data_IF_562572469075
#
_entry.id   IF_562572469075
#
_cell.length_a   1.000
_cell.length_b   1.000
_cell.length_c   1.000
_cell.angle_alpha   90.00
_cell.angle_beta   90.00
_cell.angle_gamma   90.00
#
_symmetry.space_group_name_H-M   'P 1'
#
loop_
_entity.id
_entity.type
_entity.pdbx_description
1 polymer ?
#
# COMPACT_ATOMS: atom_id res chain seq x y z
N UNK A 1 -25.98 -30.89 20.36
CA UNK A 1 -24.93 -30.82 20.39
C UNK A 1 -24.14 -29.74 20.97
N UNK A 2 -23.00 -30.04 22.27
CA UNK A 2 -22.63 -28.48 22.76
C UNK A 2 -21.55 -28.18 21.72
N UNK A 3 -21.62 -27.09 21.16
CA UNK A 3 -20.55 -26.38 20.23
C UNK A 3 -19.42 -26.17 21.13
N UNK A 4 -18.31 -26.57 20.48
CA UNK A 4 -17.01 -26.42 21.24
C UNK A 4 -16.71 -24.76 20.87
N UNK A 5 -15.98 -24.13 21.78
CA UNK A 5 -15.39 -22.92 21.23
C UNK A 5 -14.65 -22.72 19.73
N UNK A 6 -14.28 -23.40 19.63
CA UNK A 6 -13.61 -22.96 17.76
C UNK A 6 -14.62 -23.42 16.97
N UNK A 7 -15.72 -24.35 17.32
CA UNK A 7 -17.32 -24.47 16.27
C UNK A 7 -18.01 -22.60 16.46
N UNK A 8 -18.25 -21.86 17.62
CA UNK A 8 -19.14 -20.40 17.99
C UNK A 8 -17.81 -19.98 16.37
N UNK A 9 -16.91 -19.72 16.89
CA UNK A 9 -15.56 -19.21 16.69
C UNK A 9 -16.02 -19.26 15.07
N UNK A 10 -16.14 -20.42 14.11
CA UNK A 10 -15.91 -20.70 13.02
C UNK A 10 -17.31 -20.37 12.52
N UNK A 11 -18.18 -20.68 12.86
CA UNK A 11 -19.51 -20.15 12.53
C UNK A 11 -20.02 -18.45 12.65
N UNK A 12 -18.91 -17.84 13.79
CA UNK A 12 -19.10 -16.41 13.44
C UNK A 12 -18.18 -15.70 12.38
N UNK A 13 -16.71 -16.38 11.82
CA UNK A 13 -16.20 -15.84 11.06
C UNK A 13 -17.13 -15.91 9.67
N UNK A 14 -17.68 -17.27 9.66
CA UNK A 14 -17.98 -17.68 8.08
C UNK A 14 -19.38 -16.84 7.94
N UNK A 15 -20.33 -16.42 9.41
CA UNK A 15 -21.21 -15.43 8.83
C UNK A 15 -20.95 -14.47 8.21
N UNK A 16 -19.52 -13.41 8.48
CA UNK A 16 -18.59 -12.27 7.95
C UNK A 16 -18.15 -12.77 6.73
N UNK A 17 -18.47 -13.85 5.62
CA UNK A 17 -18.07 -13.98 4.40
C UNK A 17 -19.73 -13.56 3.25
N UNK A 18 -20.83 -13.68 4.40
CA UNK A 18 -22.07 -13.26 3.59
C UNK A 18 -21.83 -12.00 3.58
N UNK A 19 -21.79 -11.83 2.29
CA UNK A 19 -21.80 -10.33 1.47
C UNK A 19 -23.34 -9.63 1.43
N UNK A 20 -23.54 -9.23 2.45
CA UNK A 20 -24.49 -8.22 2.59
C UNK A 20 -24.69 -6.65 2.04
N UNK A 21 -23.90 -6.51 2.41
CA UNK A 21 -23.16 -5.25 1.83
C UNK A 21 -21.69 -5.02 0.82
N UNK A 22 -21.68 -4.62 -0.15
CA UNK A 22 -20.00 -4.61 -0.48
C UNK A 22 -18.80 -3.99 0.37
N UNK A 23 -19.38 -3.19 0.60
CA UNK A 23 -18.27 -2.49 1.52
C UNK A 23 -17.64 -2.94 2.74
N UNK A 24 -18.28 -3.89 3.24
CA UNK A 24 -17.53 -4.92 3.98
C UNK A 24 -17.22 -6.35 3.45
N UNK A 25 -16.91 -6.61 2.09
CA UNK A 25 -17.08 -7.45 1.42
C UNK A 25 -15.07 -7.95 1.36
N UNK A 26 -14.96 -8.79 2.17
CA UNK A 26 -13.87 -9.56 2.90
C UNK A 26 -12.68 -9.84 1.23
N UNK A 27 -13.70 -10.05 0.24
CA UNK A 27 -12.28 -10.72 -1.26
C UNK A 27 -12.10 -9.67 -1.21
N UNK A 28 -12.42 -8.05 -1.30
CA UNK A 28 -11.51 -7.06 -1.38
C UNK A 28 -10.18 -7.24 -1.01
N UNK A 29 -9.70 -8.25 0.02
CA UNK A 29 -8.56 -8.17 0.94
C UNK A 29 -7.17 -9.40 0.43
N UNK A 30 -8.30 -9.90 -1.20
CA UNK A 30 -7.92 -11.68 -1.22
C UNK A 30 -8.67 -12.78 -1.22
N UNK A 31 -8.39 -13.81 -1.24
CA UNK A 31 -9.32 -14.80 -1.61
C UNK A 31 -9.39 -16.00 -0.13
N UNK A 32 -7.88 -15.65 0.10
CA UNK A 32 -7.67 -16.12 1.75
C UNK A 32 -8.62 -15.77 2.71
N UNK A 33 -9.30 -15.39 2.58
CA UNK A 33 -9.82 -14.93 3.93
C UNK A 33 -11.52 -15.96 3.79
N UNK A 34 -12.00 -16.64 2.85
CA UNK A 34 -12.69 -17.85 2.77
C UNK A 34 -12.01 -18.65 3.35
N UNK A 35 -10.76 -18.72 3.13
CA UNK A 35 -9.86 -20.05 4.34
C UNK A 35 -9.75 -19.96 5.47
N UNK A 36 -10.06 -18.88 6.13
CA UNK A 36 -9.22 -18.85 7.32
C UNK A 36 -10.81 -19.90 8.07
N UNK A 37 -12.30 -19.97 8.29
CA UNK A 37 -12.99 -20.74 8.88
C UNK A 37 -12.23 -22.45 9.40
N UNK A 38 -11.77 -22.89 7.82
CA UNK A 38 -11.06 -23.89 8.19
C UNK A 38 -9.93 -24.25 8.90
N UNK A 39 -9.48 -23.62 9.26
CA UNK A 39 -8.12 -23.25 9.98
C UNK A 39 -8.12 -22.71 11.55
N UNK A 40 -9.59 -22.40 11.82
CA UNK A 40 -9.71 -22.19 13.23
C UNK A 40 -9.59 -23.58 14.33
N UNK A 41 -9.80 -23.43 15.48
CA UNK A 41 -9.54 -24.66 16.62
C UNK A 41 -8.00 -25.39 16.16
N UNK A 42 -7.41 -25.23 15.27
CA UNK A 42 -6.04 -25.60 15.25
C UNK A 42 -4.82 -25.06 15.89
N UNK A 43 -4.98 -23.60 15.85
CA UNK A 43 -3.94 -22.63 16.88
C UNK A 43 -4.27 -21.27 17.42
N UNK A 44 -4.25 -21.44 18.44
CA UNK A 44 -4.55 -20.42 19.71
C UNK A 44 -4.39 -19.12 19.04
N UNK A 45 -3.06 -18.80 18.51
CA UNK A 45 -3.13 -17.44 18.05
C UNK A 45 -3.67 -17.04 16.65
N UNK A 46 -3.77 -17.92 16.02
CA UNK A 46 -5.01 -17.45 14.99
C UNK A 46 -6.18 -17.09 14.96
N UNK A 47 -7.17 -18.45 16.37
CA UNK A 47 -8.00 -18.06 16.84
C UNK A 47 -8.02 -16.92 17.40
N UNK A 48 -7.56 -16.41 18.42
CA UNK A 48 -7.44 -15.02 18.94
C UNK A 48 -7.42 -13.65 17.73
N UNK A 49 -6.26 -14.24 17.34
CA UNK A 49 -6.44 -12.68 15.70
C UNK A 49 -7.79 -12.56 15.23
N UNK A 50 -8.57 -14.16 14.97
CA UNK A 50 -9.91 -14.04 14.04
C UNK A 50 -11.07 -13.57 15.17
N UNK A 51 -11.00 -13.85 16.52
CA UNK A 51 -11.80 -12.88 17.32
C UNK A 51 -11.52 -11.36 17.41
N UNK A 52 -10.58 -11.04 17.51
CA UNK A 52 -9.91 -9.84 17.28
C UNK A 52 -10.79 -9.26 16.29
N UNK A 53 -10.60 -9.59 15.28
CA UNK A 53 -10.77 -9.55 13.95
C UNK A 53 -12.34 -9.46 13.69
N UNK A 54 -13.28 -10.23 13.92
CA UNK A 54 -14.86 -10.37 14.22
C UNK A 54 -15.41 -9.13 14.74
N UNK A 55 -14.93 -9.20 16.71
CA UNK A 55 -15.21 -7.93 17.20
C UNK A 55 -15.02 -6.13 16.31
N UNK A 56 -13.69 -6.13 15.75
CA UNK A 56 -13.21 -5.36 14.96
C UNK A 56 -14.30 -4.60 13.83
N UNK A 57 -14.62 -5.93 13.15
CA UNK A 57 -15.28 -5.95 12.19
C UNK A 57 -16.98 -5.99 12.66
N UNK A 58 -17.24 -6.11 14.23
CA UNK A 58 -18.91 -5.81 14.28
C UNK A 58 -18.86 -4.14 14.84
N UNK A 59 -17.95 -3.89 15.04
CA UNK A 59 -17.54 -2.43 15.37
C UNK A 59 -17.76 -1.60 14.38
N UNK A 60 -16.78 -1.94 13.18
CA UNK A 60 -16.99 -0.98 12.17
C UNK A 60 -18.55 -1.39 11.57
N UNK A 61 -19.49 -2.44 11.47
CA UNK A 61 -20.46 -2.46 11.15
C UNK A 61 -22.03 -1.78 11.76
N UNK A 62 -21.26 -1.37 13.52
CA UNK A 62 -22.47 -1.20 14.01
C UNK A 62 -22.04 -0.17 15.14
N UNK A 63 -22.12 1.14 15.03
CA UNK A 63 -21.40 2.16 15.80
C UNK A 63 -22.11 2.24 17.04
N UNK A 64 -21.45 0.97 18.22
CA UNK A 64 -22.24 1.03 19.71
C UNK A 64 -20.95 1.21 20.79
N UNK A 65 -21.12 2.49 20.89
CA UNK A 65 -19.82 2.37 21.98
C UNK A 65 -19.44 1.93 23.76
N UNK A 66 -19.97 1.16 23.72
CA UNK A 66 -20.12 -0.19 24.52
C UNK A 66 -19.37 -1.13 24.17
N UNK A 67 -19.22 -1.26 22.80
CA UNK A 67 -18.52 -2.89 22.21
C UNK A 67 -16.76 -2.18 21.95
N UNK A 68 -16.67 -1.22 21.80
CA UNK A 68 -14.94 -0.88 21.77
C UNK A 68 -14.30 -1.24 22.49
N UNK A 69 -14.46 -1.36 24.23
CA UNK A 69 -13.83 -1.78 24.88
C UNK A 69 -13.38 -3.36 24.67
N UNK A 70 -14.48 -4.12 24.65
CA UNK A 70 -14.02 -5.63 24.27
C UNK A 70 -13.46 -5.80 22.88
N UNK A 71 -13.67 -5.33 22.09
CA UNK A 71 -12.61 -5.25 20.98
C UNK A 71 -11.37 -5.17 20.82
N UNK A 72 -11.03 -4.17 21.83
CA UNK A 72 -9.79 -3.52 22.23
C UNK A 72 -9.06 -4.79 23.11
N UNK A 73 -9.64 -5.00 23.49
CA UNK A 73 -9.46 -5.88 25.04
C UNK A 73 -9.23 -7.60 24.05
N UNK A 74 -9.55 -7.99 23.42
CA UNK A 74 -9.44 -9.11 22.35
C UNK A 74 -8.00 -8.66 21.41
N UNK A 75 -8.20 -7.58 20.45
CA UNK A 75 -7.07 -6.85 20.20
C UNK A 75 -5.99 -7.42 20.96
N UNK A 76 -5.51 -6.81 22.09
CA UNK A 76 -4.43 -6.66 22.78
C UNK A 76 -3.97 -7.92 23.27
N UNK A 77 -5.08 -8.72 23.51
CA UNK A 77 -4.69 -10.61 23.54
C UNK A 77 -3.92 -11.20 23.07
N UNK A 78 -4.56 -10.80 21.95
CA UNK A 78 -4.06 -11.70 20.28
C UNK A 78 -2.88 -10.68 20.12
N UNK A 79 -2.34 -9.76 20.46
CA UNK A 79 -1.46 -9.26 20.12
C UNK A 79 0.11 -9.49 21.51
N UNK A 80 -0.75 -9.98 22.56
CA UNK A 80 0.33 -10.22 23.70
C UNK A 80 0.86 -11.79 23.03
N UNK A 81 -0.29 -12.85 22.35
CA UNK A 81 0.20 -14.28 21.92
C UNK A 81 0.92 -13.59 21.02
N UNK A 82 0.96 -13.10 19.60
CA UNK A 82 1.65 -12.98 18.88
C UNK A 82 2.95 -13.00 18.97
N UNK A 83 3.25 -11.50 20.14
CA UNK A 83 4.34 -10.87 20.78
C UNK A 83 5.34 -12.25 21.48
N UNK A 84 4.69 -13.24 22.11
CA UNK A 84 5.20 -14.66 22.23
C UNK A 84 5.57 -15.54 21.14
N UNK A 85 5.02 -15.83 20.30
CA UNK A 85 5.01 -16.40 19.03
C UNK A 85 5.87 -16.01 18.24
N UNK A 86 5.93 -14.76 17.81
CA UNK A 86 7.75 -14.44 17.30
C UNK A 86 8.73 -14.43 17.98
N UNK A 87 8.73 -14.61 18.97
CA UNK A 87 10.09 -15.36 20.21
C UNK A 87 10.30 -16.67 20.15
N UNK A 88 9.41 -17.40 19.30
CA UNK A 88 9.85 -18.80 19.54
C UNK A 88 10.15 -19.07 17.94
N UNK A 89 11.57 -19.34 17.39
CA UNK A 89 11.63 -19.52 16.18
C UNK A 89 11.09 -20.69 15.14
N UNK A 90 10.41 -21.31 16.19
CA UNK A 90 9.73 -22.50 15.01
C UNK A 90 8.55 -21.89 14.91
N UNK A 91 7.43 -21.06 16.10
CA UNK A 91 6.59 -20.80 15.67
C UNK A 91 6.54 -19.68 14.89
N UNK A 92 7.40 -18.60 14.56
CA UNK A 92 7.61 -17.36 14.03
C UNK A 92 7.73 -17.72 12.51
N UNK A 93 7.83 -18.60 11.91
CA UNK A 93 7.80 -19.18 10.48
C UNK A 93 6.46 -19.78 10.41
N UNK A 94 5.68 -19.73 10.55
CA UNK A 94 4.65 -20.52 10.75
C UNK A 94 3.40 -20.09 9.59
N UNK A 95 2.54 -20.56 8.70
CA UNK A 95 1.26 -19.79 7.74
C UNK A 95 0.42 -18.96 9.15
N UNK A 96 0.19 -19.70 10.13
CA UNK A 96 -1.10 -19.65 11.57
C UNK A 96 -0.18 -18.10 11.99
N UNK A 97 1.00 -17.77 11.96
CA UNK A 97 1.29 -16.41 12.67
C UNK A 97 1.05 -15.42 11.55
N UNK A 98 1.27 -15.46 10.23
CA UNK A 98 1.68 -14.73 9.31
C UNK A 98 -0.24 -14.61 8.73
N UNK A 99 -0.95 -15.52 9.07
CA UNK A 99 -2.43 -15.32 9.31
C UNK A 99 -3.20 -14.57 9.99
N UNK A 100 -2.43 -14.97 11.56
CA UNK A 100 -2.65 -13.84 12.48
C UNK A 100 -2.42 -12.32 12.29
N UNK A 101 -1.56 -12.21 12.42
CA UNK A 101 -1.06 -10.86 11.69
C UNK A 101 -1.34 -10.30 10.94
N UNK A 102 -2.02 -11.16 9.40
CA UNK A 102 -2.96 -10.41 8.29
C UNK A 102 -4.16 -10.11 9.08
N UNK A 103 -5.05 -10.84 9.72
CA UNK A 103 -6.17 -10.27 10.22
C UNK A 103 -6.07 -9.32 11.21
N UNK A 104 -4.80 -8.89 12.35
CA UNK A 104 -5.02 -8.01 12.98
C UNK A 104 -4.51 -6.44 12.25
N UNK A 105 -3.57 -6.46 11.15
CA UNK A 105 -3.14 -5.82 10.39
C UNK A 105 -4.33 -4.83 9.31
N UNK A 106 -5.70 -5.78 8.91
CA UNK A 106 -7.11 -5.54 8.70
C UNK A 106 -7.59 -5.20 9.42
N UNK A 107 -7.91 -5.37 10.85
CA UNK A 107 -8.63 -5.09 11.73
C UNK A 107 -8.52 -3.99 12.20
N UNK A 108 -6.79 -3.24 12.56
CA UNK A 108 -6.59 -2.29 13.23
C UNK A 108 -7.12 -0.81 12.98
N UNK A 109 -7.60 -1.09 12.05
CA UNK A 109 -8.55 0.67 11.02
C UNK A 109 -9.94 0.37 11.43
N UNK A 110 -10.45 -0.59 11.96
CA UNK A 110 -11.64 -0.52 12.61
C UNK A 110 -11.62 -0.53 13.99
N UNK A 111 -10.74 -1.01 14.73
CA UNK A 111 -10.70 -1.25 16.08
C UNK A 111 -10.42 0.06 16.80
N UNK A 112 -10.07 1.38 16.14
CA UNK A 112 -10.22 2.92 15.84
C UNK A 112 -9.18 3.72 16.45
N UNK A 113 -9.54 5.41 15.64
CA UNK A 113 -8.79 6.40 15.96
C UNK A 113 -7.45 6.15 17.20
N UNK A 114 -8.28 5.92 18.79
CA UNK A 114 -7.27 5.61 19.70
C UNK A 114 -6.49 4.44 19.78
N UNK A 115 -6.26 3.99 18.73
CA UNK A 115 -4.78 2.97 18.54
C UNK A 115 -3.73 3.65 17.69
N UNK A 116 -4.36 4.96 17.67
CA UNK A 116 -3.36 5.45 16.98
C UNK A 116 -1.60 5.49 18.28
N UNK A 117 -2.02 5.43 19.23
CA UNK A 117 -0.92 4.97 20.38
C UNK A 117 -0.36 4.06 20.48
N UNK A 118 -1.02 3.25 19.55
CA UNK A 118 0.11 1.24 19.44
C UNK A 118 0.79 1.91 18.30
N UNK A 119 2.25 1.83 18.74
CA UNK A 119 3.34 2.06 17.61
C UNK A 119 3.88 0.48 17.27
N UNK A 120 2.76 -0.42 16.93
CA UNK A 120 2.80 -1.70 16.43
C UNK A 120 3.07 -1.55 14.78
N UNK A 121 4.41 -1.58 14.14
CA UNK A 121 3.85 -2.15 12.60
C UNK A 121 3.72 -3.71 12.46
N UNK A 122 2.64 -3.71 11.87
CA UNK A 122 1.98 -5.08 11.86
C UNK A 122 2.70 -5.38 10.28
N UNK A 123 3.45 -4.50 9.64
CA UNK A 123 4.12 -4.65 8.49
C UNK A 123 5.45 -5.26 8.80
N UNK A 124 5.76 -4.85 9.82
CA UNK A 124 7.36 -5.15 10.05
C UNK A 124 7.56 -6.72 10.86
N UNK A 125 6.24 -7.02 11.34
CA UNK A 125 5.73 -8.25 11.67
C UNK A 125 5.97 -9.43 10.63
N UNK A 126 4.82 -8.46 9.31
CA UNK A 126 4.93 -9.46 8.29
C UNK A 126 6.28 -10.06 7.33
N UNK A 127 6.71 -8.97 7.31
CA UNK A 127 8.51 -8.67 7.08
C UNK A 127 9.73 -9.63 7.45
N UNK A 128 9.11 -9.55 8.86
CA UNK A 128 10.06 -10.49 9.72
C UNK A 128 9.23 -12.16 9.49
N UNK A 129 8.54 -12.43 9.52
CA UNK A 129 7.61 -13.69 9.15
C UNK A 129 8.43 -14.45 7.68
N UNK A 130 8.27 -13.46 6.95
CA UNK A 130 8.08 -13.42 5.23
C UNK A 130 9.85 -14.20 5.40
N UNK A 131 10.44 -13.29 5.94
CA UNK A 131 11.85 -13.23 6.05
C UNK A 131 12.56 -14.31 6.88
N UNK A 132 11.82 -14.77 7.71
CA UNK A 132 12.21 -16.20 8.38
C UNK A 132 11.45 -17.35 7.78
N UNK A 133 10.46 -17.12 7.02
CA UNK A 133 9.71 -18.58 6.24
C UNK A 133 10.71 -18.44 4.96
N UNK A 134 11.53 -17.77 4.45
CA UNK A 134 12.27 -18.06 3.23
C UNK A 134 12.61 -19.25 2.76
N UNK A 135 12.46 -19.96 1.96
CA UNK A 135 12.55 -21.44 1.66
C UNK A 135 12.36 -22.47 2.14
N UNK A 136 10.90 -22.10 3.50
CA UNK A 136 10.29 -23.14 3.94
C UNK A 136 9.30 -23.61 2.78
N UNK A 137 9.13 -24.70 2.96
CA UNK A 137 7.66 -25.39 1.60
C UNK A 137 6.07 -25.46 3.06
N UNK A 138 5.37 -24.87 2.55
CA UNK A 138 4.13 -24.26 2.93
C UNK A 138 3.27 -25.65 2.78
N UNK A 139 2.53 -26.12 3.32
CA UNK A 139 2.42 -27.98 2.61
C UNK A 139 0.73 -28.16 2.17
N UNK A 140 -0.08 -26.58 1.74
CA UNK A 140 -1.16 -26.42 1.04
C UNK A 140 -1.22 -25.32 0.09
N UNK A 141 -1.95 -25.08 -0.89
CA UNK A 141 -2.02 -24.00 -1.79
C UNK A 141 -2.74 -22.60 -1.06
N UNK A 142 -3.29 -22.88 0.13
CA UNK A 142 -3.79 -21.83 0.79
C UNK A 142 -2.69 -20.80 0.91
N UNK A 143 -2.27 -21.83 1.83
CA UNK A 143 -0.38 -21.13 2.48
C UNK A 143 -0.32 -20.50 1.87
N UNK A 144 0.36 -20.97 0.49
CA UNK A 144 1.07 -19.98 -0.54
C UNK A 144 -0.11 -18.62 -0.81
N UNK A 145 -0.93 -18.63 -1.13
CA UNK A 145 -1.87 -17.35 -1.33
C UNK A 145 -1.50 -16.16 0.05
N UNK A 146 -1.53 -17.09 0.92
CA UNK A 146 -1.66 -16.34 1.84
C UNK A 146 -0.23 -15.23 2.07
N UNK A 147 0.91 -16.03 1.36
CA UNK A 147 2.51 -15.53 1.14
C UNK A 147 2.50 -14.87 0.26
N UNK A 148 1.61 -14.81 -0.65
CA UNK A 148 1.60 -13.93 -1.90
C UNK A 148 0.93 -12.87 -1.63
N UNK A 149 -0.15 -12.89 -1.06
CA UNK A 149 -0.82 -11.92 -0.59
C UNK A 149 -0.13 -10.85 0.22
N UNK A 150 0.75 -11.48 1.39
CA UNK A 150 1.47 -10.90 1.73
C UNK A 150 3.26 -10.08 1.32
N UNK A 151 3.55 -10.60 0.56
CA UNK A 151 3.78 -10.01 -0.28
C UNK A 151 3.78 -8.77 -1.24
N UNK A 152 2.71 -8.68 -1.56
CA UNK A 152 1.78 -7.87 -1.86
C UNK A 152 1.78 -6.41 -1.44
N UNK A 153 1.37 -6.72 -0.04
CA UNK A 153 1.25 -5.71 0.96
C UNK A 153 2.70 -5.38 1.22
N UNK A 154 3.62 -6.18 1.39
CA UNK A 154 4.86 -5.56 1.09
C UNK A 154 5.91 -4.82 0.12
N UNK A 155 4.81 -5.04 -0.95
CA UNK A 155 5.54 -4.09 -2.25
C UNK A 155 4.91 -3.30 -2.22
N UNK A 156 4.19 -3.05 -1.75
CA UNK A 156 3.00 -1.77 -1.14
C UNK A 156 3.75 -0.87 0.02
N UNK A 157 4.09 -1.17 0.88
CA UNK A 157 4.75 -1.17 1.89
C UNK A 157 6.21 -0.23 1.40
N UNK A 158 6.83 -1.00 0.44
CA UNK A 158 8.25 -0.55 0.02
C UNK A 158 8.29 0.83 -0.44
N UNK A 159 7.06 1.12 -1.23
CA UNK A 159 6.67 2.62 -1.78
C UNK A 159 7.16 3.63 -0.90
N UNK A 160 6.75 3.70 0.41
CA UNK A 160 7.19 4.76 1.11
C UNK A 160 7.98 4.26 2.72
N UNK A 161 8.64 2.90 2.04
CA UNK A 161 9.12 2.65 3.36
C UNK A 161 10.33 2.40 2.84
N UNK A 162 11.71 2.99 3.07
CA UNK A 162 13.12 2.48 2.36
C UNK A 162 13.41 1.24 2.82
N UNK A 163 12.91 0.93 4.78
CA UNK A 163 13.24 0.00 5.06
C UNK A 163 12.96 -1.44 4.94
N UNK A 164 11.74 -1.16 4.26
CA UNK A 164 11.97 -3.03 3.18
C UNK A 164 12.76 -3.34 2.95
N UNK A 165 12.97 -4.46 3.54
CA UNK A 165 13.82 -5.49 2.89
C UNK A 165 13.38 -6.98 2.51
N UNK A 166 13.32 -7.81 1.59
CA UNK A 166 13.15 -9.49 1.41
C UNK A 166 13.79 -10.06 1.15
N UNK A 167 14.20 -10.98 1.99
CA UNK A 167 14.87 -12.57 1.65
C UNK A 167 15.15 -12.62 -0.02
N UNK A 168 16.29 -13.18 -0.34
CA UNK A 168 16.77 -12.76 -1.88
C UNK A 168 16.18 -14.16 -2.56
N UNK A 169 15.75 -15.06 -1.37
CA UNK A 169 14.71 -16.03 -2.41
C UNK A 169 13.71 -15.79 -2.40
N UNK A 170 12.77 -15.13 -2.27
CA UNK A 170 11.82 -14.30 -3.20
C UNK A 170 12.08 -13.36 -3.99
N UNK A 171 13.39 -12.86 -4.25
CA UNK A 171 13.77 -12.15 -5.16
C UNK A 171 13.80 -12.96 -6.64
N UNK A 172 14.40 -14.23 -5.85
CA UNK A 172 14.79 -15.44 -7.06
C UNK A 172 14.23 -16.79 -7.68
N UNK A 173 13.38 -16.85 -6.35
CA UNK A 173 11.74 -18.11 -6.52
C UNK A 173 10.87 -17.58 -6.73
N UNK A 174 10.24 -16.92 -6.64
CA UNK A 174 8.89 -15.95 -6.39
C UNK A 174 9.47 -14.83 -7.24
N UNK A 175 8.80 -15.04 -8.42
CA UNK A 175 8.24 -13.48 -9.22
C UNK A 175 7.07 -13.80 -9.18
N UNK A 176 6.34 -13.54 -8.41
CA UNK A 176 4.56 -13.32 -8.29
C UNK A 176 4.36 -12.11 -9.35
N UNK A 177 3.93 -12.71 -10.13
CA UNK A 177 3.11 -11.74 -11.16
C UNK A 177 2.19 -11.09 -10.71
N UNK A 178 2.07 -9.66 -10.62
CA UNK A 178 0.67 -9.42 -9.50
C UNK A 178 -0.35 -8.66 -10.12
N UNK A 179 -1.67 -9.19 -10.58
CA UNK A 179 -2.56 -8.35 -11.39
C UNK A 179 -2.19 -9.21 -12.56
N UNK A 180 -3.43 -8.92 -13.73
CA UNK A 180 -3.80 -10.17 -14.74
C UNK A 180 -2.35 -9.83 -15.53
N UNK A 181 -1.47 -11.36 -15.94
CA UNK A 181 -1.02 -11.51 -16.84
C UNK A 181 -1.90 -12.28 -17.96
N UNK A 182 -3.06 -11.37 -18.09
CA UNK A 182 -4.30 -12.19 -18.93
C UNK A 182 -4.55 -10.63 -19.50
N UNK A 183 -4.42 -10.75 -20.83
CA UNK A 183 -5.37 -9.45 -21.74
C UNK A 183 -6.02 -8.95 -20.86
N UNK A 184 -5.98 -7.13 -20.39
CA UNK A 184 -7.02 -6.94 -20.13
C UNK A 184 -8.13 -6.52 -20.66
N UNK A 185 -8.22 -7.12 -22.17
CA UNK A 185 -8.97 -7.42 -23.21
C UNK A 185 -8.34 -7.96 -24.32
N UNK A 186 -8.93 -8.95 -25.29
CA UNK A 186 -8.84 -9.65 -26.10
C UNK A 186 -7.66 -8.56 -27.50
N UNK A 187 -8.17 -7.28 -27.24
CA UNK A 187 -7.35 -6.47 -27.62
C UNK A 187 -5.74 -5.68 -26.98
N UNK A 188 -5.91 -6.08 -25.95
CA UNK A 188 -4.53 -5.26 -25.01
C UNK A 188 -3.45 -6.63 -25.24
N UNK A 189 -2.51 -6.44 -26.05
CA UNK A 189 -1.48 -7.20 -25.63
C UNK A 189 0.17 -6.92 -25.30
N UNK A 190 0.18 -5.64 -24.26
CA UNK A 190 1.04 -5.52 -23.15
C UNK A 190 1.13 -5.48 -21.36
N UNK A 191 1.61 -6.44 -21.43
CA UNK A 191 1.71 -6.49 -19.90
C UNK A 191 2.28 -5.81 -19.03
N UNK A 192 1.55 -4.88 -17.96
CA UNK A 192 1.48 -3.53 -17.23
C UNK A 192 2.95 -4.25 -16.04
N UNK A 193 4.33 -4.18 -16.52
CA UNK A 193 5.46 -4.32 -15.77
C UNK A 193 5.76 -3.50 -14.55
N UNK A 194 5.13 -2.46 -14.58
CA UNK A 194 5.12 -1.31 -13.18
C UNK A 194 4.41 -2.06 -12.32
N UNK A 195 3.52 -3.18 -12.47
CA UNK A 195 3.27 -3.80 -11.15
C UNK A 195 3.54 -5.14 -11.00
N UNK A 196 5.26 -5.52 -11.98
CA UNK A 196 5.71 -6.52 -11.55
C UNK A 196 6.43 -6.78 -9.80
N UNK A 197 6.29 -7.40 -9.62
CA UNK A 197 6.91 -7.52 -7.57
C UNK A 197 8.29 -7.06 -7.82
N UNK A 198 8.90 -7.47 -8.61
CA UNK A 198 10.58 -6.67 -9.05
C UNK A 198 10.76 -5.68 -8.94
N UNK A 199 9.80 -4.66 -9.71
CA UNK A 199 10.13 -3.07 -10.34
C UNK A 199 9.46 -2.73 -8.98
N UNK A 200 9.04 -3.13 -8.14
CA UNK A 200 8.35 -2.52 -6.81
C UNK A 200 9.28 -2.75 -5.83
N UNK A 201 10.04 -4.11 -5.66
CA UNK A 201 11.18 -4.11 -4.83
C UNK A 201 12.34 -3.26 -4.76
N UNK A 202 12.39 -2.58 -6.23
CA UNK A 202 13.38 -1.42 -6.45
C UNK A 202 13.36 -0.15 -5.86
N UNK A 203 12.22 0.46 -5.48
CA UNK A 203 11.74 1.02 -4.71
C UNK A 203 12.63 1.64 -3.18
N UNK A 204 12.78 0.60 -2.94
CA UNK A 204 13.71 1.01 -1.86
C UNK A 204 15.18 1.84 -1.89
N UNK A 205 15.67 0.83 -2.95
CA UNK A 205 16.60 1.32 -2.91
C UNK A 205 16.81 2.65 -3.61
N UNK A 206 15.95 3.09 -4.46
CA UNK A 206 15.71 4.43 -5.17
C UNK A 206 15.58 5.76 -4.39
N UNK A 207 14.76 4.81 -3.02
CA UNK A 207 14.39 6.29 -1.76
C UNK A 207 15.94 6.09 -0.94
N UNK A 208 16.73 4.95 -0.84
CA UNK A 208 17.68 5.07 0.05
C UNK A 208 19.25 6.21 -0.16
N UNK A 209 19.23 5.99 -1.54
CA UNK A 209 20.46 6.51 -2.48
C UNK A 209 19.92 6.82 -3.99
N UNK A 210 18.73 7.83 -3.97
CA UNK A 210 18.88 8.55 -5.48
C UNK A 210 19.80 9.27 -6.11
N UNK A 211 20.85 9.58 -6.15
CA UNK A 211 21.38 10.27 -6.75
C UNK A 211 22.13 8.63 -7.33
N UNK A 212 22.34 7.57 -6.46
CA UNK A 212 23.47 6.59 -7.48
C UNK A 212 22.49 6.11 -8.40
N UNK A 213 21.11 5.69 -8.27
CA UNK A 213 20.12 5.22 -8.96
C UNK A 213 19.32 6.44 -10.12
N UNK A 214 19.67 7.71 -10.37
CA UNK A 214 19.21 8.30 -11.07
C UNK A 214 18.43 8.14 -12.25
N UNK A 215 19.60 7.24 -13.10
CA UNK A 215 18.91 6.49 -14.17
C UNK A 215 17.85 5.36 -14.09
N UNK A 216 17.84 4.49 -13.55
CA UNK A 216 16.87 3.82 -13.51
C UNK A 216 15.43 3.61 -13.01
N UNK A 217 15.24 5.44 -11.75
CA UNK A 217 14.42 6.27 -11.04
C UNK A 217 13.92 6.40 -12.76
N UNK A 218 14.66 7.00 -13.31
CA UNK A 218 14.13 7.68 -14.67
C UNK A 218 13.40 6.85 -15.59
N UNK A 219 13.66 5.71 -15.83
CA UNK A 219 13.34 4.57 -16.75
C UNK A 219 12.31 4.10 -16.12
N UNK A 220 12.18 3.77 -15.06
CA UNK A 220 11.27 3.31 -14.17
C UNK A 220 9.82 4.25 -13.97
N UNK A 221 9.97 5.48 -13.76
CA UNK A 221 9.09 6.93 -14.34
C UNK A 221 8.86 6.93 -15.57
N UNK A 222 9.65 6.76 -16.49
CA UNK A 222 8.71 7.29 -17.88
C UNK A 222 7.84 5.41 -18.14
N UNK A 223 8.44 4.77 -17.60
CA UNK A 223 7.72 2.94 -18.29
C UNK A 223 6.09 3.79 -17.47
N UNK A 224 6.24 4.10 -15.95
CA UNK A 224 4.92 4.22 -15.62
C UNK A 224 4.04 5.29 -16.24
N UNK A 225 4.72 6.41 -16.73
CA UNK A 225 4.13 7.28 -17.54
C UNK A 225 3.56 6.57 -18.65
N UNK A 226 3.95 5.65 -19.31
CA UNK A 226 3.85 5.07 -20.77
C UNK A 226 2.51 4.27 -20.20
N UNK A 227 2.71 3.53 -19.35
CA UNK A 227 1.70 2.68 -18.59
C UNK A 227 0.29 3.27 -18.16
N UNK A 228 0.52 4.25 -18.03
CA UNK A 228 -0.87 5.45 -17.17
C UNK A 228 -1.84 5.22 -17.83
N UNK A 229 -1.71 5.67 -19.31
CA UNK A 229 -2.96 5.50 -20.05
C UNK A 229 -4.04 4.09 -20.18
N UNK A 230 -3.37 3.13 -19.82
CA UNK A 230 -4.13 1.43 -20.34
C UNK A 230 -4.63 1.02 -19.00
N UNK A 231 -4.08 2.24 -17.71
CA UNK A 231 -4.55 1.65 -16.41
C UNK A 231 -5.83 2.64 -15.92
N UNK A 232 -5.91 3.96 -16.66
CA UNK A 232 -6.85 4.72 -16.86
C UNK A 232 -8.09 4.43 -17.70
N UNK A 233 -7.61 4.00 -18.71
CA UNK A 233 -8.35 3.51 -19.30
C UNK A 233 -9.54 2.22 -18.69
N UNK A 234 -8.99 1.14 -18.61
CA UNK A 234 -9.33 0.24 -17.37
C UNK A 234 -10.31 0.77 -16.31
N UNK A 235 -9.98 1.62 -15.25
CA UNK A 235 -10.67 1.72 -14.55
C UNK A 235 -11.56 2.75 -14.98
N UNK A 236 -12.11 3.63 -15.93
CA UNK A 236 -12.79 4.38 -16.48
C UNK A 236 -14.14 3.10 -17.04
N UNK A 237 -13.94 2.04 -17.73
CA UNK A 237 -14.61 0.94 -18.01
C UNK A 237 -15.22 0.35 -17.00
N UNK A 238 -14.13 0.24 -16.02
CA UNK A 238 -14.77 -0.85 -14.69
C UNK A 238 -16.01 0.27 -13.87
N UNK A 239 -16.14 1.50 -13.92
CA UNK A 239 -16.69 2.51 -13.57
C UNK A 239 -17.86 2.88 -13.87
N UNK A 240 -17.96 2.52 -15.37
CA UNK A 240 -19.25 2.82 -16.15
C UNK A 240 -19.82 1.48 -16.32
N UNK A 241 -19.64 0.33 -15.84
CA UNK A 241 -20.26 -0.85 -17.00
C UNK A 241 -21.50 -1.40 -16.02
N UNK A 242 -21.97 -0.96 -15.09
CA UNK A 242 -22.90 -1.15 -13.30
C UNK A 242 -24.19 -0.63 -12.94
N UNK A 243 -24.99 -1.03 -13.33
CA UNK A 243 -25.88 -0.16 -12.47
C UNK A 243 -26.32 -1.48 -11.13
N UNK A 244 -27.04 -0.51 -10.52
CA UNK A 244 -27.37 -1.84 -9.05
C UNK A 244 -28.34 -2.77 -9.10
N UNK A 245 -28.72 -3.22 -10.89
CA UNK A 245 -29.75 -4.84 -10.98
C UNK A 245 -28.88 -5.40 -11.67
N UNK A 246 -27.58 -5.13 -11.81
CA UNK A 246 -26.82 -6.78 -11.74
C UNK A 246 -26.75 -7.72 -11.08
N UNK A 247 -27.34 -8.78 -11.42
CA UNK A 247 -26.91 -9.95 -10.33
C UNK A 247 -25.63 -10.34 -10.13
N UNK A 248 -24.20 -9.84 -10.47
CA UNK A 248 -22.88 -10.04 -10.46
C UNK A 248 -22.40 -8.86 -9.52
N UNK A 249 -23.23 -8.06 -9.02
CA UNK A 249 -23.14 -6.71 -8.30
C UNK A 249 -21.85 -6.87 -7.49
N UNK A 250 -21.89 -7.84 -6.58
CA UNK A 250 -20.52 -7.99 -5.16
C UNK A 250 -19.32 -8.16 -6.23
N UNK A 251 -19.19 -9.14 -7.29
CA UNK A 251 -18.29 -9.74 -8.04
C UNK A 251 -17.45 -8.02 -8.75
N UNK A 252 -18.80 -7.04 -9.03
CA UNK A 252 -18.19 -5.93 -9.72
C UNK A 252 -17.45 -4.69 -8.71
N UNK A 253 -18.37 -4.91 -7.59
CA UNK A 253 -17.30 -4.34 -6.32
C UNK A 253 -15.99 -4.39 -6.29
N UNK A 254 -16.00 -6.21 -5.80
CA UNK A 254 -14.65 -6.32 -5.31
C UNK A 254 -13.92 -5.67 -6.98
N UNK A 255 -14.08 -6.33 -7.81
CA UNK A 255 -13.26 -5.89 -9.36
C UNK A 255 -13.13 -3.94 -9.06
N UNK A 256 -13.83 -3.14 -9.06
CA UNK A 256 -13.64 -1.77 -8.59
C UNK A 256 -12.71 -1.66 -8.07
N UNK A 257 -13.15 -1.94 -6.08
CA UNK A 257 -11.81 -1.88 -5.24
C UNK A 257 -10.34 -2.52 -5.61
N UNK A 258 -10.18 -3.35 -6.10
CA UNK A 258 -9.13 -3.85 -6.78
C UNK A 258 -8.19 -2.67 -7.81
N UNK A 259 -9.32 -2.49 -9.22
CA UNK A 259 -8.78 -1.60 -9.70
C UNK A 259 -7.95 -0.42 -9.19
N UNK A 260 -9.17 0.16 -8.51
CA UNK A 260 -9.38 1.64 -7.44
C UNK A 260 -7.55 1.68 -7.33
N UNK A 261 -7.38 0.17 -5.73
CA UNK A 261 -6.02 0.09 -5.53
C UNK A 261 -4.93 0.04 -6.20
N UNK A 262 -5.32 -0.62 -7.76
CA UNK A 262 -3.92 -0.42 -8.46
C UNK A 262 -3.70 0.79 -8.99
N UNK A 263 -4.54 2.02 -9.27
CA UNK A 263 -4.84 2.91 -10.32
C UNK A 263 -3.55 4.17 -9.10
N UNK A 264 -4.36 3.53 -7.80
CA UNK A 264 -3.85 4.50 -6.90
C UNK A 264 -2.68 3.97 -6.29
N UNK A 265 -2.16 2.73 -6.65
CA UNK A 265 -0.85 2.64 -6.44
C UNK A 265 0.52 2.99 -7.80
N UNK A 266 -0.11 3.40 -8.43
CA UNK A 266 0.47 3.56 -9.83
C UNK A 266 0.93 4.91 -9.89
N UNK A 267 -0.09 5.58 -9.38
CA UNK A 267 0.56 7.39 -8.96
C UNK A 267 0.88 7.85 -8.05
N UNK A 268 0.63 7.30 -6.72
CA UNK A 268 1.72 6.91 -5.88
C UNK A 268 2.93 6.88 -6.24
N UNK A 269 3.31 5.52 -6.94
CA UNK A 269 4.48 5.29 -7.53
C UNK A 269 5.38 6.51 -8.50
N UNK A 270 4.70 6.53 -9.26
CA UNK A 270 5.08 8.11 -10.35
C UNK A 270 5.06 9.46 -9.13
N UNK A 271 4.56 9.51 -8.51
CA UNK A 271 4.31 11.08 -7.55
C UNK A 271 5.60 10.85 -6.99
N UNK A 272 6.43 9.88 -6.17
CA UNK A 272 7.26 9.09 -5.19
C UNK A 272 8.57 9.67 -6.56
N UNK A 273 8.51 8.99 -7.74
CA UNK A 273 9.61 9.09 -8.30
C UNK A 273 9.61 10.46 -8.97
N UNK A 274 8.79 10.98 -9.63
CA UNK A 274 8.91 12.40 -9.57
C UNK A 274 9.38 13.51 -8.53
N UNK A 275 8.87 13.23 -7.17
CA UNK A 275 9.06 14.02 -6.55
C UNK A 275 10.46 13.95 -6.31
N UNK A 276 11.44 12.62 -6.21
CA UNK A 276 12.91 12.64 -6.36
C UNK A 276 13.76 12.86 -7.17
N UNK A 277 13.02 12.80 -8.69
CA UNK A 277 13.77 13.19 -9.87
C UNK A 277 13.76 14.44 -10.21
N UNK A 278 12.47 15.68 -9.51
CA UNK A 278 12.37 17.05 -9.43
C UNK A 278 13.47 17.65 -8.29
N UNK A 279 14.03 16.59 -7.30
CA UNK A 279 15.02 17.13 -6.37
C UNK A 279 16.55 17.21 -6.64
N UNK A 280 16.18 16.27 -7.69
CA UNK A 280 18.03 16.15 -8.17
C UNK A 280 18.41 16.99 -9.47
N UNK A 281 17.11 16.88 -9.94
CA UNK A 281 17.01 17.83 -11.11
C UNK A 281 16.34 19.11 -11.02
N UNK A 282 16.67 19.88 -10.18
CA UNK A 282 15.09 20.79 -9.91
C UNK A 282 14.79 22.12 -10.73
N UNK A 283 15.72 22.66 -12.20
CA UNK A 283 15.59 23.08 -13.44
C UNK A 283 14.50 22.12 -14.57
N UNK A 284 14.10 21.09 -14.49
CA UNK A 284 13.38 20.51 -15.07
C UNK A 284 11.94 20.35 -15.13
N UNK A 285 11.23 21.67 -15.83
CA UNK A 285 10.39 22.59 -15.47
C UNK A 285 8.87 21.64 -16.26
N UNK A 286 10.12 20.09 -17.09
CA UNK A 286 8.90 18.71 -17.51
C UNK A 286 8.07 18.01 -16.42
N UNK A 287 9.24 17.94 -15.49
CA UNK A 287 9.11 16.93 -14.26
C UNK A 287 8.21 17.81 -13.44
N UNK A 288 7.97 19.13 -13.06
CA UNK A 288 6.69 20.17 -12.44
C UNK A 288 5.03 19.83 -12.75
N UNK A 289 5.70 20.10 -14.47
CA UNK A 289 4.30 19.90 -15.08
C UNK A 289 3.38 18.53 -14.87
N UNK A 290 4.10 17.74 -15.06
CA UNK A 290 3.96 16.28 -15.13
C UNK A 290 3.35 16.00 -13.73
N UNK A 291 4.35 16.38 -12.47
CA UNK A 291 3.78 16.09 -11.09
C UNK A 291 2.18 17.05 -10.68
N UNK A 292 2.31 18.00 -11.55
CA UNK A 292 0.74 18.50 -11.17
C UNK A 292 -0.45 17.72 -11.86
N UNK A 293 -0.07 17.24 -12.68
CA UNK A 293 -0.93 16.70 -14.00
C UNK A 293 -1.30 15.19 -13.13
N UNK A 294 -0.27 14.88 -12.52
CA UNK A 294 -0.32 13.57 -11.85
C UNK A 294 -1.18 13.59 -10.30
N UNK A 295 -0.81 14.32 -9.56
CA UNK A 295 -1.69 15.11 -8.50
C UNK A 295 -3.06 15.14 -8.75
N UNK A 296 -3.54 15.77 -9.69
CA UNK A 296 -4.65 16.69 -10.25
C UNK A 296 -5.70 14.94 -10.48
N UNK A 297 -4.37 14.29 -10.56
CA UNK A 297 -5.27 12.92 -11.25
C UNK A 297 -5.23 11.85 -10.08
N UNK A 298 -4.54 12.34 -8.70
CA UNK A 298 -4.67 11.19 -7.79
C UNK A 298 -5.89 12.26 -7.07
N UNK A 299 -5.82 12.75 -7.24
CA UNK A 299 -7.34 13.70 -6.39
C UNK A 299 -8.87 13.52 -6.76
N UNK A 300 -8.68 13.27 -8.05
CA UNK A 300 -10.14 13.26 -9.07
C UNK A 300 -10.15 11.44 -8.73
N UNK A 301 -9.43 10.77 -9.00
CA UNK A 301 -9.58 9.17 -9.06
C UNK A 301 -9.85 8.99 -7.23
N UNK A 302 -9.09 9.32 -6.36
CA UNK A 302 -9.83 9.27 -4.72
C UNK A 302 -11.17 9.55 -4.67
N UNK A 303 -11.27 10.86 -5.21
CA UNK A 303 -12.78 10.87 -5.07
C UNK A 303 -14.07 10.19 -5.61
N UNK A 304 -13.43 9.89 -6.50
CA UNK A 304 -14.21 8.89 -7.85
C UNK A 304 -14.42 7.61 -7.11
N UNK A 305 -13.26 6.95 -6.28
CA UNK A 305 -13.61 5.57 -5.87
C UNK A 305 -13.68 5.65 -4.30
N UNK A 306 -14.20 7.03 -3.31
CA UNK A 306 -14.25 6.77 -2.20
C UNK A 306 -15.95 6.38 -2.18
N UNK A 307 -16.45 6.21 -2.62
CA UNK A 307 -17.85 5.33 -2.48
C UNK A 307 -18.26 3.78 -2.82
N UNK A 308 -17.02 3.70 -3.55
CA UNK A 308 -16.61 2.10 -3.79
C UNK A 308 -15.98 1.47 -2.86
N UNK A 309 -14.82 2.20 -2.07
CA UNK A 309 -13.62 1.06 -1.36
C UNK A 309 -14.59 1.17 0.36
N UNK A 310 -14.32 -0.48 0.51
CA UNK A 310 -14.82 -0.41 2.01
C UNK A 310 -14.21 0.79 2.83
N UNK A 311 -15.44 0.67 4.22
CA UNK A 311 -15.23 2.08 4.81
C UNK A 311 -14.12 1.99 5.64
N UNK A 312 -13.01 2.59 5.89
CA UNK A 312 -12.15 2.28 6.75
C UNK A 312 -10.62 1.11 6.55
N UNK A 313 -11.05 1.04 5.32
CA UNK A 313 -10.10 -0.45 4.64
C UNK A 313 -8.69 0.63 3.96
N UNK A 314 -8.42 1.38 3.92
CA UNK A 314 -7.71 2.35 2.79
C UNK A 314 -6.41 2.52 3.50
N UNK A 315 -5.57 2.04 4.17
CA UNK A 315 -4.03 2.30 3.85
C UNK A 315 -3.67 2.67 2.74
N UNK A 316 -4.26 2.42 1.84
CA UNK A 316 -3.37 2.48 0.09
C UNK A 316 -4.56 3.45 -0.42
N UNK A 317 -5.32 4.00 -0.07
CA UNK A 317 -6.03 4.71 -0.74
C UNK A 317 -5.22 6.77 -0.54
N UNK A 318 -5.43 6.89 0.31
CA UNK A 318 -4.64 8.37 0.83
C UNK A 318 -2.92 8.47 0.63
N UNK A 319 -2.84 7.10 0.25
CA UNK A 319 -1.27 7.23 -0.14
C UNK A 319 -0.88 8.11 -1.44
N UNK A 320 -1.49 7.80 -2.10
CA UNK A 320 -1.51 8.49 -3.84
C UNK A 320 -2.09 10.18 -3.39
N UNK A 321 -2.97 10.48 -2.22
CA UNK A 321 -2.95 11.85 -1.72
C UNK A 321 -1.66 12.38 -1.56
N UNK A 322 -0.85 11.51 -0.30
CA UNK A 322 0.50 12.33 0.18
C UNK A 322 1.83 12.50 -0.53
N UNK A 323 1.60 10.88 -1.69
CA UNK A 323 2.50 11.43 -2.72
C UNK A 323 2.67 12.18 -3.68
N UNK A 324 1.02 12.71 -3.82
CA UNK A 324 0.66 14.53 -4.72
C UNK A 324 1.53 15.51 -3.50
N UNK A 325 1.10 15.45 -2.31
CA UNK A 325 1.86 16.44 -1.45
C UNK A 325 3.42 16.52 -1.16
N UNK A 326 3.85 15.16 -1.88
CA UNK A 326 5.31 15.24 -1.65
C UNK A 326 5.95 15.91 -2.93
N UNK A 327 5.60 15.92 -4.37
CA UNK A 327 5.47 15.91 -5.73
C UNK A 327 5.72 17.67 -6.18
N UNK A 328 4.20 18.19 -4.95
CA UNK A 328 3.74 19.44 -5.67
C UNK A 328 3.47 20.38 -4.30
N UNK A 329 3.45 21.75 -4.64
CA UNK A 329 2.83 22.68 -3.54
C UNK A 329 2.02 23.43 -3.98
N UNK A 330 0.92 23.00 -5.21
CA UNK A 330 0.44 23.20 -5.95
C UNK A 330 -1.19 23.85 -4.73
N UNK A 331 -1.54 25.31 -4.89
CA UNK A 331 -2.46 25.69 -3.43
C UNK A 331 -3.84 24.66 -3.72
N UNK A 332 -4.22 24.83 -5.03
CA UNK A 332 -5.53 24.42 -5.34
C UNK A 332 -5.21 22.55 -5.42
N UNK A 333 -3.93 22.29 -6.02
CA UNK A 333 -3.96 20.69 -5.34
C UNK A 333 -4.11 20.51 -3.88
N UNK A 334 -3.25 21.04 -2.89
CA UNK A 334 -3.09 20.95 -1.81
C UNK A 334 -4.63 21.02 -0.65
N UNK A 335 -5.31 22.06 -1.55
CA UNK A 335 -6.56 22.41 -1.09
C UNK A 335 -7.62 21.23 -1.75
N UNK A 336 -7.39 20.60 -2.64
CA UNK A 336 -8.22 19.76 -2.88
C UNK A 336 -7.95 18.04 -2.27
N UNK A 337 -6.74 17.69 -1.55
CA UNK A 337 -6.56 16.54 -1.08
C UNK A 337 -7.10 16.87 0.37
N UNK A 338 -6.80 18.20 0.94
CA UNK A 338 -7.17 18.54 2.45
C UNK A 338 -8.90 17.98 2.42
N UNK A 339 -9.61 18.39 1.24
CA UNK A 339 -11.00 18.79 1.04
C UNK A 339 -11.28 16.96 0.54
N UNK A 340 -10.91 16.10 -0.05
CA UNK A 340 -10.96 15.17 -0.47
C UNK A 340 -10.91 14.18 1.30
N UNK A 341 -9.77 14.17 1.87
CA UNK A 341 -9.19 13.79 3.06
C UNK A 341 -10.72 13.66 4.16
N UNK A 342 -10.87 15.32 4.12
CA UNK A 342 -12.32 15.41 5.33
C UNK A 342 -13.38 15.13 4.77
N UNK A 343 -13.71 14.98 3.64
CA UNK A 343 -15.30 14.59 2.87
C UNK A 343 -14.67 13.08 3.19
N UNK A 344 -14.64 12.49 3.37
CA UNK A 344 -13.95 11.00 2.59
C UNK A 344 -13.61 9.86 4.29
N UNK A 345 -14.74 9.78 5.21
CA UNK A 345 -14.09 8.84 6.44
C UNK A 345 -13.30 7.79 5.97
N UNK A 346 -13.44 7.12 4.66
CA UNK A 346 -12.42 5.80 4.41
C UNK A 346 -11.47 6.06 4.57
N UNK A 347 -10.48 7.29 4.07
CA UNK A 347 -9.27 7.77 4.49
C UNK A 347 -8.50 7.68 5.50
N UNK A 348 -8.42 6.52 6.48
CA UNK A 348 -7.65 6.36 7.45
C UNK A 348 -6.29 6.49 7.25
N UNK A 349 -5.47 6.95 8.06
CA UNK A 349 -4.25 6.63 7.94
C UNK A 349 -3.20 7.18 9.44
N UNK A 350 -2.78 5.73 9.71
CA UNK A 350 -2.12 5.79 10.85
C UNK A 350 -0.83 6.75 11.03
N UNK A 351 -0.75 6.92 12.32
CA UNK A 351 0.86 8.00 12.66
C UNK A 351 1.67 7.58 12.43
N UNK A 352 1.94 5.89 11.97
CA UNK A 352 3.34 5.86 11.16
C UNK A 352 3.55 6.02 10.19
N UNK A 353 2.65 5.72 9.08
CA UNK A 353 2.50 6.08 7.99
C UNK A 353 2.77 7.53 7.55
N UNK A 354 1.84 8.21 8.50
CA UNK A 354 1.57 9.64 8.34
C UNK A 354 3.53 10.08 8.52
N UNK A 355 4.01 9.83 9.61
CA UNK A 355 5.38 10.34 10.08
C UNK A 355 6.75 9.56 8.78
N UNK A 356 6.07 8.70 8.00
CA UNK A 356 6.95 8.19 6.76
C UNK A 356 6.81 9.39 5.42
N UNK A 357 5.81 9.72 5.15
CA UNK A 357 5.70 10.77 4.64
C UNK A 357 6.08 12.01 4.70
N UNK A 358 6.23 12.55 6.12
CA UNK A 358 6.61 13.48 6.70
C UNK A 358 8.50 13.31 6.26
N UNK A 359 9.18 12.22 6.75
CA UNK A 359 10.60 11.60 6.67
C UNK A 359 10.93 11.78 5.18
N UNK A 360 9.69 11.23 4.12
CA UNK A 360 10.23 11.73 2.85
C UNK A 360 10.07 13.13 2.07
N UNK A 361 8.99 13.73 2.81
CA UNK A 361 9.16 15.21 2.68
C UNK A 361 10.79 15.71 2.39
N UNK A 362 11.30 15.85 4.17
CA UNK A 362 12.19 16.56 4.58
C UNK A 362 13.17 15.90 4.05
N UNK A 363 13.38 14.48 3.23
CA UNK A 363 14.85 14.19 2.98
C UNK A 363 14.78 14.57 0.92
N UNK A 364 13.27 14.95 0.19
CA UNK A 364 13.28 14.90 -0.61
C UNK A 364 13.48 17.28 -1.15
N UNK A 365 13.45 17.79 0.66
CA UNK A 365 13.89 19.02 0.22
C UNK A 365 15.47 19.22 1.09
N UNK A 366 15.74 18.30 0.98
CA UNK A 366 17.37 18.34 1.82
C UNK A 366 18.25 17.91 0.34
N UNK A 367 17.29 16.97 -0.24
CA UNK A 367 18.20 17.14 -1.59
C UNK A 367 18.23 18.06 -2.70
N UNK A 368 16.78 18.57 -2.44
CA UNK A 368 16.77 19.85 -3.59
C UNK A 368 17.30 20.92 -2.84
N UNK A 369 18.05 21.56 -2.19
CA UNK A 369 18.59 22.21 -1.08
C UNK A 369 20.20 22.18 -1.59
N UNK A 370 20.72 21.23 -1.42
CA UNK A 370 22.04 21.08 -1.73
C UNK A 370 21.86 20.63 -3.39
N UNK A 371 21.39 20.48 -4.29
CA UNK A 371 21.23 20.72 -5.88
C UNK A 371 21.59 22.08 -5.83
N UNK A 372 20.55 22.72 -5.42
CA UNK A 372 20.07 24.48 -5.72
C UNK A 372 21.19 25.34 -5.35
N UNK A 373 21.85 24.91 -3.97
CA UNK A 373 23.29 25.25 -3.18
C UNK A 373 24.86 24.65 -4.24
N UNK A 374 24.61 23.58 -4.86
CA UNK A 374 25.79 23.16 -5.91
C UNK A 374 26.15 24.30 -7.20
N UNK A 375 24.33 24.44 -7.51
CA UNK A 375 24.39 25.37 -9.28
C UNK A 375 24.78 26.82 -8.30
N UNK A 376 24.60 27.23 -7.02
CA UNK A 376 24.50 28.43 -7.60
C UNK A 376 26.22 29.03 -7.50
N UNK A 377 26.83 27.55 -6.65
CA UNK A 377 28.21 27.76 -5.96
C UNK A 377 29.34 27.47 -7.85
N UNK A 378 28.61 26.46 -8.32
CA UNK A 378 28.56 26.35 -9.34
C UNK A 378 28.74 27.89 -10.57
N UNK A 379 27.93 28.89 -10.61
CA UNK A 379 28.01 29.53 -11.31
C UNK A 379 28.46 30.66 -10.67
N UNK A 380 28.90 30.68 -9.59
CA UNK A 380 29.98 31.82 -8.51
C UNK A 380 31.35 31.86 -9.22
N UNK A 381 31.27 30.34 -9.77
CA UNK A 381 32.68 29.81 -9.72
C UNK A 381 33.01 30.04 -11.63
N UNK A 382 32.08 29.55 -12.31
CA UNK A 382 32.29 29.75 -14.01
C UNK A 382 32.08 31.10 -14.08
N UNK A 383 31.08 32.19 -13.25
CA UNK A 383 31.83 33.77 -13.19
C UNK A 383 33.11 34.27 -13.49
N UNK A 384 34.11 33.81 -12.95
CA UNK A 384 35.05 33.80 -12.58
C UNK A 384 36.34 33.53 -13.76
N UNK A 385 36.40 32.82 -14.40
CA UNK A 385 37.23 32.24 -15.84
C UNK A 385 37.37 32.92 -17.14
N UNK A 386 35.90 33.21 -17.32
CA UNK A 386 35.63 34.37 -18.80
C UNK A 386 36.15 36.08 -18.89
N UNK A 387 36.67 36.36 -17.54
CA UNK A 387 37.36 37.33 -17.31
C UNK A 387 39.06 37.84 -17.99
N UNK A 388 39.63 36.41 -18.31
CA UNK A 388 41.01 36.26 -18.08
C UNK A 388 41.54 35.98 -19.48
N UNK A 389 40.22 35.69 -20.55
CA UNK A 389 40.96 34.90 -22.05
C UNK A 389 41.20 36.38 -22.94
N UNK A 390 40.95 37.49 -22.58
CA UNK A 390 40.87 38.88 -23.55
C UNK A 390 41.98 39.85 -23.38
N UNK A 391 43.27 39.35 -22.68
CA UNK A 391 44.61 39.72 -22.79
C UNK A 391 45.49 39.17 -23.75
N UNK A 392 45.34 38.55 -24.55
CA UNK A 392 46.31 38.59 -26.10
C UNK A 392 47.34 39.39 -26.28
N UNK A 393 48.43 39.41 -25.74
CA UNK A 393 49.69 39.98 -26.05
C UNK A 393 50.69 39.17 -26.15
N UNK A 394 51.52 38.83 -27.39
CA UNK A 394 52.06 38.18 -27.45
C UNK A 394 53.03 37.42 -27.08
#
# INVERSE_FOLDING_TARGET
MPSNAADMLTAEFTSLLIVTNPKYDLACFGDWFASVPMRLGGNEILDAAANAFIQGYAQLRGHRAGRIVEALSKYGHALSLLRKALQDPAKAKSPSVLGAIYLLLVSQSWCSKELEIVRTSHMDGILYVLNTSAGEEWKDELEAELRLSMLYAASFEAIINPAVNLDPWYLSFHNPVYGPHRSLDKDFTQPIQSFDFLVRMDIPKFIREPELYSNEMHAAYQRLLLEKPFIMKYTSATTETVGSEDPHWADNHVRRVQVAGRCISLLCYALILNAFLSALDPLDTTLYTEAVDLAREAVRISNLLASHVPSRCAKLMPAGLYAAWLATNEPDIISGIQDTLAKHEVFFVDANHLRRFDKLKKQIWGIRENKWAAMESSLMLGGSWDMFSDFGLK
#
